data_IF_280470225956
#
_entry.id   IF_280470225956
#
_cell.length_a   1.000
_cell.length_b   1.000
_cell.length_c   1.000
_cell.angle_alpha   90.00
_cell.angle_beta   90.00
_cell.angle_gamma   90.00
#
_symmetry.space_group_name_H-M   'P 1'
#
loop_
_entity.id
_entity.type
_entity.pdbx_description
1 polymer ?
#
# COMPACT_ATOMS: atom_id res chain seq x y z
N UNK A 1 2.06 -6.60 6.95
CA UNK A 1 1.16 -5.76 8.07
C UNK A 1 2.18 -3.99 7.38
N UNK A 2 1.13 -3.41 6.85
CA UNK A 2 1.16 -1.77 6.34
C UNK A 2 0.54 -0.93 7.46
N UNK A 3 1.36 0.76 7.26
CA UNK A 3 0.59 1.73 8.31
C UNK A 3 -1.10 1.58 8.25
N UNK A 4 -1.45 1.69 9.57
CA UNK A 4 -3.09 2.25 9.43
C UNK A 4 -3.37 3.58 8.46
N UNK A 5 -2.63 4.33 8.95
CA UNK A 5 -2.76 5.40 8.67
C UNK A 5 -1.56 6.37 7.95
N UNK A 6 -1.57 7.27 6.60
CA UNK A 6 -0.23 8.27 6.76
C UNK A 6 0.36 8.96 7.57
N UNK A 7 1.44 9.01 7.71
CA UNK A 7 2.68 9.59 8.64
C UNK A 7 2.17 10.94 8.42
N UNK A 8 2.01 11.69 7.07
CA UNK A 8 2.14 13.04 6.73
C UNK A 8 0.63 13.70 7.19
N UNK A 9 -0.07 12.88 6.45
CA UNK A 9 -1.66 13.45 7.12
C UNK A 9 -2.81 13.02 7.46
N UNK A 10 -2.54 11.43 8.23
CA UNK A 10 -3.28 10.90 8.68
C UNK A 10 -4.44 10.42 8.59
N UNK A 11 -4.28 10.12 6.92
CA UNK A 11 -5.47 9.49 6.31
C UNK A 11 -5.46 8.01 6.21
N UNK A 12 -6.67 7.66 6.30
CA UNK A 12 -6.67 5.39 6.47
C UNK A 12 -6.49 5.18 5.41
N UNK A 13 -5.02 4.46 5.57
CA UNK A 13 -4.30 3.66 4.19
C UNK A 13 -4.53 2.31 4.13
N UNK A 14 -4.61 1.76 5.06
CA UNK A 14 -4.33 0.21 5.00
C UNK A 14 -5.42 -0.53 4.78
N UNK A 15 -6.80 0.41 3.84
CA UNK A 15 -7.83 -0.69 3.48
C UNK A 15 -7.60 -0.99 2.61
N UNK A 16 -6.97 -0.30 2.07
CA UNK A 16 -6.50 0.04 -0.34
C UNK A 16 -4.86 -1.09 -0.22
N UNK A 17 -4.48 -1.59 0.83
CA UNK A 17 -3.28 -2.39 0.50
C UNK A 17 -3.31 -3.84 -0.41
N UNK A 18 -4.65 -4.06 0.28
CA UNK A 18 -4.49 -5.89 -0.52
C UNK A 18 -4.56 -5.55 -1.53
N UNK A 19 -6.34 -4.55 -1.88
CA UNK A 19 -6.29 -4.48 -3.49
C UNK A 19 -5.00 -3.77 -4.50
N UNK A 20 -4.74 -2.83 -4.01
CA UNK A 20 -3.02 -2.23 -4.70
C UNK A 20 -2.22 -3.28 -4.85
N UNK A 21 -1.67 -4.34 -3.60
CA UNK A 21 -0.99 -5.20 -3.65
C UNK A 21 -1.62 -6.84 -4.80
N UNK A 22 -2.38 -7.20 -4.98
CA UNK A 22 -3.11 -7.92 -6.05
C UNK A 22 -2.78 -7.02 -7.19
N UNK A 23 -3.12 -6.02 -7.56
CA UNK A 23 -3.56 -5.60 -8.81
C UNK A 23 -1.90 -4.93 -9.32
N UNK A 24 -1.57 -3.90 -8.46
CA UNK A 24 -0.06 -3.34 -9.16
C UNK A 24 0.97 -3.95 -8.25
N UNK A 25 0.99 -4.81 -7.43
CA UNK A 25 2.44 -5.72 -7.40
C UNK A 25 2.65 -7.06 -7.95
N UNK A 26 1.70 -7.92 -7.70
CA UNK A 26 1.32 -9.43 -8.21
C UNK A 26 0.72 -9.45 -9.44
N UNK A 27 0.14 -7.95 -9.58
CA UNK A 27 -0.53 -8.41 -11.22
C UNK A 27 -0.21 -6.94 -12.05
N UNK A 28 0.30 -6.86 -13.54
CA UNK A 28 0.70 -6.55 -14.40
C UNK A 28 -0.38 -5.18 -15.19
N UNK A 29 -0.81 -4.62 -13.76
CA UNK A 29 -1.61 -2.94 -13.65
C UNK A 29 -0.24 -2.10 -13.46
N UNK A 30 -0.75 -0.98 -13.78
CA UNK A 30 -0.10 -0.05 -13.86
C UNK A 30 -0.26 1.20 -12.50
N UNK A 31 0.57 1.26 -11.46
CA UNK A 31 0.41 1.47 -10.08
C UNK A 31 -0.20 2.61 -10.15
N UNK A 32 0.10 3.95 -10.85
CA UNK A 32 -0.80 5.08 -10.47
C UNK A 32 -2.12 4.86 -10.97
N UNK A 33 -2.78 4.50 -12.28
CA UNK A 33 -3.66 3.94 -12.13
C UNK A 33 -4.77 2.92 -11.49
N UNK A 34 -4.32 1.92 -10.72
CA UNK A 34 -4.72 1.47 -9.25
C UNK A 34 -4.72 2.19 -8.30
N UNK A 35 -3.75 3.27 -8.15
CA UNK A 35 -4.02 4.33 -6.82
C UNK A 35 -4.99 5.25 -7.17
N UNK A 36 -5.01 5.88 -8.40
CA UNK A 36 -6.43 6.60 -8.82
C UNK A 36 -7.64 6.09 -8.63
N UNK A 37 -7.68 5.12 -8.94
CA UNK A 37 -8.94 4.03 -9.05
C UNK A 37 -9.30 3.78 -7.48
N UNK A 38 -8.33 3.73 -6.60
CA UNK A 38 -8.38 3.26 -4.71
C UNK A 38 -8.81 5.20 -4.39
N UNK A 39 -8.62 6.12 -4.99
CA UNK A 39 -8.66 7.21 -4.95
C UNK A 39 -7.98 7.97 -4.14
N UNK A 40 -6.89 7.37 -4.10
CA UNK A 40 -5.55 7.85 -2.95
C UNK A 40 -4.76 9.02 -3.96
N UNK A 41 -5.59 9.85 -3.87
CA UNK A 41 -4.87 11.38 -4.67
C UNK A 41 -3.47 11.84 -3.96
N UNK A 42 -3.22 12.36 -3.08
CA UNK A 42 -2.52 12.66 -2.10
C UNK A 42 -0.98 11.70 -2.71
N UNK A 43 0.06 12.43 -2.83
CA UNK A 43 1.35 11.97 -2.84
C UNK A 43 1.97 11.00 -1.59
N UNK A 44 1.52 12.10 -0.79
CA UNK A 44 1.96 11.65 0.64
C UNK A 44 1.53 10.55 1.17
N UNK A 45 0.18 10.05 0.71
CA UNK A 45 -0.43 8.92 0.87
C UNK A 45 0.18 7.75 -0.03
N UNK A 46 0.15 7.87 -1.20
CA UNK A 46 0.66 7.05 -2.58
C UNK A 46 2.14 6.25 -2.08
N UNK A 47 2.83 7.43 -1.37
CA UNK A 47 4.14 6.57 -1.00
C UNK A 47 4.31 5.84 0.18
N UNK A 48 3.12 5.65 0.90
CA UNK A 48 2.83 5.06 1.65
C UNK A 48 2.10 3.17 1.20
N UNK A 49 2.17 3.27 0.28
CA UNK A 49 1.67 2.12 -0.39
C UNK A 49 3.31 1.24 -1.43
N UNK A 50 3.28 2.25 -2.63
CA UNK A 50 4.23 2.48 -3.41
C UNK A 50 5.38 1.63 -2.83
N UNK A 51 6.00 2.10 -1.90
CA UNK A 51 7.22 2.23 -1.25
C UNK A 51 7.09 1.00 0.19
N UNK A 52 6.25 0.99 0.27
CA UNK A 52 6.13 -0.61 1.71
C UNK A 52 6.20 -1.78 0.97
N UNK A 53 7.08 -2.33 1.70
CA UNK A 53 7.63 -3.50 1.61
C UNK A 53 7.21 -4.81 3.31
N UNK A 54 6.51 -5.73 2.73
CA UNK A 54 5.93 -6.44 3.75
C UNK A 54 7.09 -7.67 4.31
N UNK A 55 7.29 -7.59 5.32
CA UNK A 55 8.09 -8.53 5.99
C UNK A 55 7.76 -9.54 6.63
N UNK A 56 6.49 -9.38 7.05
CA UNK A 56 5.66 -10.03 8.09
C UNK A 56 6.02 -11.58 7.56
N UNK A 57 5.43 -12.01 6.69
CA UNK A 57 5.80 -13.17 6.04
C UNK A 57 7.27 -13.58 6.05
N UNK A 58 8.19 -12.91 6.32
CA UNK A 58 9.64 -13.87 6.21
C UNK A 58 10.27 -13.93 7.87
N UNK A 59 9.65 -12.83 8.53
CA UNK A 59 10.19 -12.97 10.18
C UNK A 59 9.31 -13.51 10.86
N UNK A 60 7.82 -13.83 10.22
CA UNK A 60 6.99 -14.69 10.85
C UNK A 60 7.37 -16.52 11.71
N UNK A 61 8.45 -17.10 10.73
CA UNK A 61 8.86 -18.62 11.23
C UNK A 61 9.92 -18.17 12.33
N UNK A 62 10.72 -17.19 12.48
CA UNK A 62 12.03 -16.87 13.50
C UNK A 62 11.04 -16.70 14.80
N UNK A 63 9.66 -16.08 15.14
CA UNK A 63 9.15 -15.63 16.75
C UNK A 63 8.60 -16.86 16.98
#
# INVERSE_FOLDING_TARGET
MVPVRCFTCGNVIAGEWEEFKERAREGDEDPEKVLDELGVERHCCRRMLVSHEDLVDVVAPYQ
#
